data_IF_050103646971
#
_entry.id   IF_050103646971
#
_cell.length_a   1.000
_cell.length_b   1.000
_cell.length_c   1.000
_cell.angle_alpha   90.00
_cell.angle_beta   90.00
_cell.angle_gamma   90.00
#
_symmetry.space_group_name_H-M   'P 1'
#
loop_
_entity.id
_entity.type
_entity.pdbx_description
1 polymer ?
#
# COMPACT_ATOMS: atom_id res chain seq x y z
N UNK A 1 -4.40 24.81 28.63
CA UNK A 1 -3.79 26.41 27.71
C UNK A 1 -3.19 25.77 26.71
N UNK A 2 -3.60 26.22 25.46
CA UNK A 2 -2.95 26.03 24.24
C UNK A 2 -1.68 27.10 24.36
N UNK A 3 -0.24 26.85 24.06
CA UNK A 3 1.04 27.58 23.66
C UNK A 3 0.88 28.29 22.62
N UNK A 4 0.67 29.82 23.27
CA UNK A 4 0.03 31.30 22.84
C UNK A 4 1.30 31.49 21.40
N UNK A 5 2.19 30.73 21.09
CA UNK A 5 3.35 30.73 19.85
C UNK A 5 2.83 29.67 19.02
N UNK A 6 2.30 28.58 18.66
CA UNK A 6 1.80 27.70 17.94
C UNK A 6 0.41 28.12 17.00
N UNK A 7 0.71 28.57 15.94
CA UNK A 7 -0.46 28.76 15.18
C UNK A 7 -1.72 27.72 14.40
N UNK A 8 -2.79 28.64 15.30
CA UNK A 8 -3.92 27.94 15.15
C UNK A 8 -4.24 26.83 14.20
N UNK A 9 -3.69 26.80 12.87
CA UNK A 9 -3.39 26.03 11.59
C UNK A 9 -2.80 24.44 11.84
N UNK A 10 -1.59 24.95 12.44
CA UNK A 10 -0.78 24.33 13.03
C UNK A 10 -1.57 23.12 14.02
N UNK A 11 -1.94 23.87 15.11
CA UNK A 11 -2.52 23.25 15.94
C UNK A 11 -3.63 22.36 15.51
N UNK A 12 -4.64 22.98 14.70
CA UNK A 12 -5.35 21.99 14.08
C UNK A 12 -5.19 20.96 13.44
N UNK A 13 -4.47 21.19 12.89
CA UNK A 13 -3.48 19.94 12.27
C UNK A 13 -2.56 19.02 12.80
N UNK A 14 -2.04 19.35 14.02
CA UNK A 14 -2.00 18.50 15.37
C UNK A 14 -2.53 18.13 15.26
N UNK A 15 -3.99 18.31 16.16
CA UNK A 15 -5.05 17.94 16.73
C UNK A 15 -5.33 16.70 15.82
N UNK A 16 -5.77 16.72 14.68
CA UNK A 16 -5.93 15.78 13.44
C UNK A 16 -4.79 14.47 13.37
N UNK A 17 -3.87 14.98 14.01
CA UNK A 17 -2.65 13.94 13.51
C UNK A 17 -2.45 13.08 15.40
N UNK A 18 -2.76 13.82 16.71
CA UNK A 18 -2.27 13.51 17.47
C UNK A 18 -3.49 13.68 18.96
N UNK A 19 -3.48 12.79 19.77
CA UNK A 19 -4.22 13.22 20.81
C UNK A 19 -3.81 14.94 21.55
N UNK A 20 -4.99 15.08 22.17
CA UNK A 20 -4.69 16.66 23.00
C UNK A 20 -3.25 16.06 23.80
N UNK A 21 -3.43 15.05 25.04
CA UNK A 21 -2.50 14.95 25.71
C UNK A 21 -1.12 15.16 25.44
N UNK A 22 -0.72 14.45 24.10
CA UNK A 22 0.68 14.62 23.75
C UNK A 22 0.75 15.65 23.04
N UNK A 23 0.05 16.62 22.81
CA UNK A 23 0.33 18.43 22.08
C UNK A 23 0.82 19.04 23.47
N UNK A 24 0.25 18.53 24.11
CA UNK A 24 0.52 19.48 25.54
C UNK A 24 1.99 18.56 26.28
N UNK A 25 2.05 17.70 26.00
CA UNK A 25 3.39 17.10 26.84
C UNK A 25 4.57 17.60 25.53
N UNK A 26 4.48 17.24 24.36
CA UNK A 26 5.39 17.40 23.44
C UNK A 26 5.88 19.10 22.75
N UNK A 27 4.75 19.79 22.93
CA UNK A 27 4.80 21.46 22.20
C UNK A 27 4.69 22.24 23.61
N UNK A 28 3.74 21.67 24.62
CA UNK A 28 3.55 22.72 25.78
C UNK A 28 4.55 22.71 26.97
N UNK A 29 4.85 21.61 27.65
CA UNK A 29 6.12 20.96 28.29
C UNK A 29 7.26 20.75 27.51
N UNK A 30 7.44 20.90 26.13
CA UNK A 30 8.98 20.61 25.82
C UNK A 30 9.33 19.08 25.75
N UNK A 31 8.67 18.17 26.31
CA UNK A 31 8.74 16.40 26.82
C UNK A 31 9.11 15.82 25.64
N UNK A 32 9.99 16.48 24.20
CA UNK A 32 10.10 15.42 23.09
C UNK A 32 10.47 14.35 23.72
N UNK A 33 11.39 14.04 24.79
CA UNK A 33 11.74 12.11 25.39
C UNK A 33 10.53 11.80 24.81
N UNK A 34 9.56 12.04 25.52
CA UNK A 34 8.21 11.02 25.87
C UNK A 34 7.83 10.17 24.84
N UNK A 35 8.56 9.03 24.99
CA UNK A 35 8.52 8.02 23.97
C UNK A 35 7.30 7.30 23.52
N UNK A 36 6.26 7.82 24.04
CA UNK A 36 5.16 7.15 23.55
C UNK A 36 4.58 7.86 22.60
N UNK A 37 4.35 9.27 22.85
CA UNK A 37 3.79 10.52 21.85
C UNK A 37 4.65 10.90 21.06
N UNK A 38 6.34 10.42 21.17
CA UNK A 38 6.89 10.17 19.85
C UNK A 38 7.13 9.28 18.90
N UNK A 39 6.56 8.75 19.40
CA UNK A 39 6.01 6.90 18.25
C UNK A 39 4.85 7.26 17.88
N UNK A 40 3.74 7.53 18.23
CA UNK A 40 2.32 8.07 17.90
C UNK A 40 2.73 8.87 16.91
N UNK A 41 3.15 10.36 16.92
CA UNK A 41 3.55 11.19 16.23
C UNK A 41 4.25 10.70 14.82
N UNK A 42 5.36 9.99 14.72
CA UNK A 42 5.78 9.30 13.57
C UNK A 42 5.32 8.15 13.14
N UNK A 43 4.24 7.55 13.72
CA UNK A 43 3.57 6.64 13.16
C UNK A 43 2.26 7.23 11.84
N UNK A 44 1.48 8.39 13.00
CA UNK A 44 0.86 8.99 11.88
C UNK A 44 1.47 10.12 10.98
N UNK A 45 2.72 10.59 10.99
CA UNK A 45 3.41 11.18 9.55
C UNK A 45 3.91 10.44 8.83
N UNK A 46 4.43 8.75 8.93
CA UNK A 46 4.51 7.90 8.30
C UNK A 46 3.02 7.31 7.88
N UNK A 47 2.46 7.27 8.41
CA UNK A 47 0.92 6.75 7.46
C UNK A 47 0.47 7.52 6.68
N UNK A 48 0.50 9.04 6.90
CA UNK A 48 -0.09 10.32 6.13
C UNK A 48 0.94 10.42 4.98
N UNK A 49 2.27 9.82 5.18
CA UNK A 49 3.22 10.21 4.03
C UNK A 49 3.17 9.01 2.77
N UNK A 50 2.72 7.98 3.64
CA UNK A 50 2.45 6.52 2.94
C UNK A 50 1.20 6.89 2.17
N UNK A 51 -0.03 7.52 2.46
CA UNK A 51 -0.87 7.79 1.79
C UNK A 51 -0.87 8.59 0.41
N UNK A 52 -0.30 9.78 0.92
CA UNK A 52 -0.03 10.75 -0.24
C UNK A 52 0.93 9.92 -0.97
N UNK A 53 1.77 9.34 -0.66
CA UNK A 53 2.77 8.66 -1.76
C UNK A 53 1.81 7.71 -2.50
N UNK A 54 1.23 6.83 -1.97
CA UNK A 54 -0.25 5.80 -2.68
C UNK A 54 -1.27 6.57 -3.34
N UNK A 55 -1.56 7.97 -3.48
CA UNK A 55 -1.96 8.41 -4.14
C UNK A 55 -1.83 9.61 -5.42
N UNK A 56 -0.87 9.01 -5.69
CA UNK A 56 0.46 9.36 -7.30
C UNK A 56 0.65 8.65 -7.51
N UNK A 57 0.96 7.07 -7.12
CA UNK A 57 1.83 5.79 -7.67
C UNK A 57 1.19 5.61 -8.93
N UNK A 58 -0.58 5.45 -9.05
CA UNK A 58 -0.98 4.89 -10.29
C UNK A 58 -1.47 5.77 -10.95
N UNK A 59 -1.30 7.36 -11.01
CA UNK A 59 -1.56 8.67 -11.31
C UNK A 59 -0.87 8.73 -13.09
N UNK A 60 0.35 8.44 -12.71
CA UNK A 60 1.89 8.33 -14.73
C UNK A 60 1.05 7.10 -15.30
N UNK A 61 0.75 6.08 -14.67
CA UNK A 61 -0.24 4.79 -15.91
C UNK A 61 -1.60 5.23 -16.12
N UNK A 62 -2.41 5.94 -15.49
CA UNK A 62 -3.44 6.76 -16.12
C UNK A 62 -3.44 7.49 -17.09
N UNK A 63 -2.60 8.24 -16.62
CA UNK A 63 -2.35 9.28 -18.11
C UNK A 63 -1.83 8.71 -18.92
N UNK A 64 -0.85 7.87 -19.21
CA UNK A 64 -0.36 7.16 -20.13
C UNK A 64 -1.35 6.27 -21.56
N UNK A 65 -2.09 5.92 -20.20
CA UNK A 65 -3.89 4.91 -21.30
C UNK A 65 -4.71 6.04 -22.06
N UNK A 66 -4.84 7.15 -21.16
CA UNK A 66 -5.61 8.37 -21.96
C UNK A 66 -5.17 8.74 -22.83
N UNK A 67 -3.72 9.40 -22.73
CA UNK A 67 -2.92 9.75 -23.56
C UNK A 67 -2.84 8.60 -25.41
N UNK A 68 -2.40 7.62 -24.43
CA UNK A 68 -1.91 6.47 -25.87
C UNK A 68 -3.23 5.91 -26.38
N UNK A 69 -4.88 5.94 -25.67
CA UNK A 69 -5.73 5.92 -25.88
C UNK A 69 -6.05 4.36 -26.19
N UNK A 70 -5.02 3.26 -25.23
CA UNK A 70 -4.56 2.06 -25.84
C UNK A 70 -4.56 1.35 -24.45
N UNK A 71 -4.55 0.08 -23.87
CA UNK A 71 -3.75 -0.63 -22.67
C UNK A 71 -3.00 -1.62 -22.98
N UNK A 72 -2.73 -1.70 -24.59
CA UNK A 72 -1.72 -2.49 -24.63
C UNK A 72 -0.28 -2.55 -23.35
N UNK A 73 -0.27 -3.92 -23.40
CA UNK A 73 0.95 -4.70 -22.49
C UNK A 73 0.01 -4.75 -21.20
N UNK A 74 -0.77 -4.12 -20.66
CA UNK A 74 -1.47 -4.19 -19.49
C UNK A 74 -2.03 -5.99 -19.28
N UNK A 75 -2.04 -6.33 -17.69
CA UNK A 75 -2.69 -7.62 -18.08
C UNK A 75 -3.75 -6.99 -16.94
N UNK A 76 -5.15 -7.67 -17.58
CA UNK A 76 -6.51 -7.50 -16.92
C UNK A 76 -6.65 -8.68 -15.60
N UNK A 77 -5.74 -9.50 -15.63
CA UNK A 77 -6.08 -10.27 -14.46
C UNK A 77 -5.11 -9.97 -13.31
N UNK A 78 -4.02 -9.03 -14.08
CA UNK A 78 -3.21 -8.83 -12.90
C UNK A 78 -3.26 -7.81 -11.84
N UNK A 79 -4.35 -6.64 -12.93
CA UNK A 79 -5.20 -5.65 -12.63
C UNK A 79 -6.28 -5.64 -11.54
N UNK A 80 -6.84 -7.09 -11.36
CA UNK A 80 -8.03 -7.73 -10.83
C UNK A 80 -7.92 -8.05 -9.74
N UNK A 81 -6.38 -9.04 -9.85
CA UNK A 81 -5.98 -9.62 -8.76
C UNK A 81 -5.11 -8.46 -7.56
N UNK A 82 -4.16 -7.53 -8.27
CA UNK A 82 -4.21 -5.94 -7.41
C UNK A 82 -5.23 -5.34 -6.64
N UNK A 83 -6.76 -5.01 -7.48
CA UNK A 83 -7.73 -4.44 -6.90
C UNK A 83 -8.37 -5.34 -6.16
N UNK A 84 -8.68 -6.58 -5.90
CA UNK A 84 -8.47 -7.88 -4.79
C UNK A 84 -8.23 -7.76 -3.88
N UNK A 85 -6.83 -7.29 -3.61
CA UNK A 85 -6.03 -7.59 -2.63
C UNK A 85 -5.78 -5.88 -2.07
N UNK A 86 -6.12 -5.00 -2.55
CA UNK A 86 -6.47 -3.94 -2.35
C UNK A 86 -7.74 -3.79 -1.19
N UNK A 87 -9.25 -4.32 -1.83
CA UNK A 87 -10.08 -4.50 -2.00
C UNK A 87 -10.17 -5.10 -0.11
N UNK A 88 -9.60 -6.18 -0.58
CA UNK A 88 -9.49 -7.13 1.19
C UNK A 88 -8.98 -6.51 2.13
N UNK A 89 -7.57 -5.65 1.81
CA UNK A 89 -7.63 -5.11 3.07
C UNK A 89 -7.93 -3.64 3.78
N UNK A 90 -8.79 -3.47 2.35
CA UNK A 90 -9.73 -1.93 2.92
C UNK A 90 -10.78 -2.96 3.42
N UNK A 91 -11.73 -3.70 3.11
CA UNK A 91 -12.67 -3.95 3.81
C UNK A 91 -11.90 -4.71 5.35
N UNK A 92 -11.36 -5.73 5.54
CA UNK A 92 -10.82 -5.80 6.52
C UNK A 92 -10.11 -4.94 7.69
N UNK A 93 -9.42 -3.58 7.43
CA UNK A 93 -9.28 -3.02 7.91
C UNK A 93 -10.18 -1.75 8.53
N UNK A 94 -11.57 -1.72 7.54
CA UNK A 94 -12.59 -0.98 8.04
C UNK A 94 -13.54 -1.75 8.93
N UNK A 95 -13.62 -2.63 8.89
CA UNK A 95 -14.20 -3.16 9.53
C UNK A 95 -13.78 -3.92 11.16
N UNK A 96 -12.35 -3.75 11.64
CA UNK A 96 -11.81 -3.42 12.49
C UNK A 96 -11.66 -1.98 13.05
N UNK A 97 -12.20 -1.22 12.22
CA UNK A 97 -12.66 0.31 13.01
C UNK A 97 -11.12 0.76 13.06
N UNK A 98 -9.89 0.27 12.39
CA UNK A 98 -8.59 1.66 12.55
C UNK A 98 -8.90 2.46 11.74
N UNK A 99 -7.84 3.63 12.33
CA UNK A 99 -7.94 4.70 12.47
C UNK A 99 -7.32 4.67 10.66
N UNK A 100 -7.69 5.74 9.83
CA UNK A 100 -7.60 6.26 8.74
C UNK A 100 -6.24 5.79 8.19
N UNK A 101 -5.40 6.35 8.98
CA UNK A 101 -3.96 6.51 9.02
C UNK A 101 -3.51 5.20 8.42
N UNK A 102 -3.96 4.00 9.38
CA UNK A 102 -3.56 2.69 8.76
C UNK A 102 -3.85 2.10 7.78
N UNK A 103 -5.10 2.58 6.98
CA UNK A 103 -5.51 1.36 5.69
C UNK A 103 -5.95 2.40 4.67
N UNK A 104 -5.71 4.05 4.32
CA UNK A 104 -6.05 4.97 3.91
C UNK A 104 -5.52 4.83 2.47
N UNK A 105 -4.30 4.46 2.27
CA UNK A 105 -3.59 4.06 1.34
C UNK A 105 -4.06 3.13 0.49
N UNK A 106 -4.96 2.26 1.03
CA UNK A 106 -5.83 1.18 0.20
C UNK A 106 -6.80 2.05 -0.31
N UNK A 107 -7.84 2.58 -0.08
CA UNK A 107 -8.84 3.72 -0.49
C UNK A 107 -8.33 4.78 -1.63
N UNK A 108 -7.29 4.88 -1.75
CA UNK A 108 -6.79 5.47 -3.16
C UNK A 108 -6.21 4.85 -4.04
N UNK A 109 -5.57 3.85 -3.66
CA UNK A 109 -5.13 3.07 -4.87
C UNK A 109 -5.88 2.52 -4.95
N UNK A 110 -7.37 1.68 -4.28
CA UNK A 110 -8.47 1.12 -4.68
C UNK A 110 -9.39 2.13 -6.03
N UNK A 111 -9.35 3.17 -5.35
CA UNK A 111 -9.63 4.38 -6.92
C UNK A 111 -9.48 4.63 -8.71
N UNK A 112 -7.81 4.13 -8.06
CA UNK A 112 -6.86 4.12 -9.11
C UNK A 112 -7.15 3.27 -10.09
N UNK A 113 -6.78 1.76 -9.02
CA UNK A 113 -6.65 0.60 -10.02
C UNK A 113 -8.52 0.33 -10.34
N UNK A 114 -9.22 0.67 -10.18
CA UNK A 114 -11.06 -0.09 -10.56
C UNK A 114 -10.43 1.29 -12.01
N UNK A 115 -10.50 2.39 -11.72
CA UNK A 115 -10.00 3.18 -12.76
C UNK A 115 -9.04 2.40 -14.25
N UNK A 116 -7.75 1.85 -13.87
CA UNK A 116 -7.44 1.43 -15.00
C UNK A 116 -7.95 0.30 -14.90
N UNK A 117 -8.80 -0.76 -14.33
CA UNK A 117 -9.32 -2.13 -14.69
C UNK A 117 -10.31 -1.33 -15.94
N UNK A 118 -11.27 0.01 -15.65
CA UNK A 118 -12.20 -0.40 -16.18
C UNK A 118 -11.58 0.46 -17.66
N UNK A 119 -10.91 1.28 -17.70
CA UNK A 119 -9.84 1.68 -19.13
C UNK A 119 -9.33 0.87 -19.71
N UNK A 120 -8.81 -0.26 -19.46
CA UNK A 120 -8.37 -1.71 -19.67
C UNK A 120 -9.23 -2.28 -20.81
N UNK A 121 -10.50 -2.73 -20.25
CA UNK A 121 -11.59 -3.36 -20.74
C UNK A 121 -12.24 -2.45 -21.52
N UNK A 122 -12.39 -0.90 -21.46
CA UNK A 122 -12.96 0.02 -22.17
C UNK A 122 -12.34 0.33 -23.72
N UNK A 123 -10.68 -0.01 -23.26
CA UNK A 123 -9.68 0.29 -24.69
C UNK A 123 -9.78 -0.98 -25.53
N UNK A 124 -9.85 -1.92 -24.65
CA UNK A 124 -10.60 -3.22 -25.03
C UNK A 124 -11.26 -3.74 -26.41
N UNK A 125 -12.70 -2.58 -26.36
CA UNK A 125 -13.64 -2.49 -27.38
C UNK A 125 -14.49 -3.28 -26.64
N UNK A 126 -14.10 -3.61 -25.28
CA UNK A 126 -15.26 -4.95 -24.27
C UNK A 126 -16.42 -3.92 -23.78
N UNK A 127 -16.58 -2.55 -24.11
CA UNK A 127 -17.08 -1.85 -23.26
C UNK A 127 -18.74 -2.29 -22.26
N UNK A 128 -19.42 -3.21 -22.72
CA UNK A 128 -20.46 -3.89 -21.75
C UNK A 128 -19.81 -4.50 -20.53
N UNK A 129 -18.54 -5.14 -20.89
CA UNK A 129 -17.75 -5.80 -19.78
C UNK A 129 -17.20 -4.72 -19.30
N UNK A 130 -16.72 -3.45 -19.46
CA UNK A 130 -16.61 -2.40 -18.50
C UNK A 130 -17.65 -1.91 -17.38
N UNK A 131 -18.53 -1.42 -18.25
CA UNK A 131 -19.73 -1.32 -17.29
C UNK A 131 -19.85 -2.11 -16.61
N UNK A 132 -20.41 -3.83 -16.83
CA UNK A 132 -20.39 -4.66 -16.06
C UNK A 132 -19.71 -4.93 -14.63
N UNK A 133 -18.37 -4.57 -15.17
CA UNK A 133 -17.31 -4.48 -14.27
C UNK A 133 -17.59 -3.70 -13.01
N UNK A 134 -17.64 -2.05 -13.24
CA UNK A 134 -18.48 -1.51 -12.49
C UNK A 134 -19.40 -1.44 -11.61
N UNK A 135 -20.56 -2.14 -12.05
CA UNK A 135 -21.62 -2.55 -11.53
C UNK A 135 -21.20 -3.68 -10.45
N UNK A 136 -20.53 -5.10 -10.57
CA UNK A 136 -20.65 -6.15 -9.87
C UNK A 136 -19.18 -5.79 -9.01
N UNK A 137 -18.32 -4.90 -9.03
CA UNK A 137 -17.41 -4.71 -8.10
C UNK A 137 -17.99 -3.65 -7.09
N UNK A 138 -18.89 -2.53 -7.56
CA UNK A 138 -19.78 -1.77 -6.45
C UNK A 138 -20.20 -2.65 -5.67
N UNK A 139 -21.07 -3.43 -5.89
CA UNK A 139 -21.90 -3.97 -5.38
C UNK A 139 -20.93 -5.44 -4.29
N UNK A 140 -20.22 -6.04 -5.00
CA UNK A 140 -19.08 -6.75 -4.13
C UNK A 140 -18.65 -5.77 -2.58
N UNK A 141 -18.14 -4.65 -3.19
CA UNK A 141 -17.53 -3.59 -2.53
C UNK A 141 -18.46 -3.25 -1.15
N UNK A 142 -19.96 -2.94 -1.60
CA UNK A 142 -20.69 -2.54 -0.78
C UNK A 142 -21.65 -3.30 -0.01
N UNK A 143 -21.10 -5.27 -0.33
CA UNK A 143 -21.48 -6.23 0.46
C UNK A 143 -20.44 -5.84 1.76
N UNK A 144 -18.95 -5.91 1.10
CA UNK A 144 -18.09 -6.07 2.25
C UNK A 144 -18.24 -5.07 3.00
N UNK A 145 -18.52 -3.92 2.67
CA UNK A 145 -18.28 -2.76 3.86
C UNK A 145 -19.45 -2.25 4.64
N UNK A 146 -20.77 -3.01 4.33
CA UNK A 146 -21.98 -3.00 4.98
C UNK A 146 -22.31 -3.21 6.18
N UNK A 147 -20.97 -4.27 6.90
CA UNK A 147 -21.10 -4.93 8.16
C UNK A 147 -22.06 -6.25 7.72
N UNK A 148 -22.58 -6.86 6.66
CA UNK A 148 -23.05 -7.76 6.86
C UNK A 148 -21.73 -8.97 6.80
N UNK A 149 -20.84 -8.80 5.94
CA UNK A 149 -19.72 -10.24 5.91
C UNK A 149 -18.98 -10.21 7.22
N UNK A 150 -19.03 -11.92 7.02
CA UNK A 150 -18.45 -12.17 9.04
C UNK A 150 -17.01 -11.95 9.14
N UNK A 151 -16.44 -11.37 9.96
CA UNK A 151 -15.44 -11.19 10.00
C UNK A 151 -13.68 -12.38 9.46
N UNK A 152 -14.79 -13.45 10.34
CA UNK A 152 -14.26 -14.44 9.71
C UNK A 152 -13.86 -14.28 7.82
N UNK A 153 -14.38 -13.95 7.19
CA UNK A 153 -14.48 -13.83 6.41
C UNK A 153 -13.69 -13.03 5.57
N UNK A 154 -13.52 -11.84 6.23
CA UNK A 154 -12.65 -10.76 5.95
C UNK A 154 -11.17 -10.98 6.27
N UNK A 155 -11.21 -11.50 7.07
CA UNK A 155 -9.99 -12.10 7.78
C UNK A 155 -9.00 -13.41 6.98
N UNK A 156 -9.77 -14.11 6.74
CA UNK A 156 -9.27 -14.89 5.55
C UNK A 156 -9.01 -14.31 4.10
N UNK A 157 -10.01 -13.82 3.70
CA UNK A 157 -9.93 -13.02 2.34
C UNK A 157 -8.30 -12.37 2.46
N UNK A 158 -8.20 -11.67 3.79
CA UNK A 158 -6.82 -10.72 3.94
C UNK A 158 -5.31 -11.67 4.12
N UNK A 159 -5.43 -12.72 4.73
CA UNK A 159 -4.97 -13.72 5.12
C UNK A 159 -4.75 -14.32 3.77
N UNK A 160 -4.71 -14.72 3.05
CA UNK A 160 -4.84 -14.80 1.82
C UNK A 160 -4.24 -14.55 1.01
N UNK A 161 -4.35 -12.99 1.19
CA UNK A 161 -2.96 -12.39 0.10
C UNK A 161 -1.46 -12.45 0.26
N UNK A 162 -1.74 -13.20 2.04
CA UNK A 162 -0.03 -13.35 2.14
C UNK A 162 0.80 -14.46 1.44
N UNK A 163 0.13 -15.62 1.32
CA UNK A 163 1.10 -16.50 0.09
C UNK A 163 0.74 -15.98 -0.62
N UNK A 164 0.20 -14.97 -1.74
CA UNK A 164 0.14 -14.47 -3.10
C UNK A 164 1.31 -13.72 -3.80
N UNK A 165 1.50 -12.30 -2.83
CA UNK A 165 2.73 -12.37 -2.59
C UNK A 165 3.84 -12.59 -2.12
N UNK A 166 4.43 -13.42 -1.07
CA UNK A 166 5.26 -14.31 -0.89
C UNK A 166 5.33 -15.80 -1.84
N UNK A 167 4.98 -15.82 -2.91
CA UNK A 167 5.10 -17.47 -4.02
C UNK A 167 5.19 -15.44 -5.34
N UNK A 168 5.10 -14.85 -5.41
CA UNK A 168 5.11 -14.01 -6.39
C UNK A 168 6.50 -13.54 -6.43
N UNK A 169 7.31 -12.78 -5.45
CA UNK A 169 7.96 -12.83 -4.68
C UNK A 169 9.57 -13.65 -5.15
N UNK A 170 9.22 -14.94 -4.34
CA UNK A 170 9.86 -16.06 -4.28
C UNK A 170 10.34 -16.30 -5.63
N UNK A 171 9.21 -16.17 -6.87
CA UNK A 171 9.66 -16.63 -8.26
C UNK A 171 10.68 -15.54 -8.76
N UNK A 172 10.78 -14.27 -8.26
CA UNK A 172 11.26 -13.68 -8.87
C UNK A 172 12.75 -13.30 -8.19
N UNK A 173 12.88 -14.13 -7.14
CA UNK A 173 13.98 -14.06 -6.38
C UNK A 173 14.76 -15.29 -7.06
N UNK A 174 13.99 -16.37 -7.14
CA UNK A 174 14.77 -17.59 -8.17
C UNK A 174 15.16 -17.35 -9.40
N UNK A 175 14.44 -16.74 -10.34
CA UNK A 175 14.78 -16.10 -11.63
C UNK A 175 15.90 -15.26 -11.45
N UNK A 176 16.20 -13.64 -10.70
CA UNK A 176 17.50 -13.42 -10.32
C UNK A 176 18.56 -14.36 -9.91
N UNK A 177 18.09 -15.41 -9.15
CA UNK A 177 19.54 -16.01 -8.71
C UNK A 177 20.17 -16.82 -10.13
N UNK A 178 19.29 -17.61 -11.05
CA UNK A 178 19.49 -18.45 -11.87
C UNK A 178 19.86 -17.72 -13.19
N UNK A 179 19.77 -16.15 -12.98
CA UNK A 179 19.86 -15.46 -14.38
C UNK A 179 21.26 -14.56 -13.67
N UNK A 180 22.05 -15.05 -12.06
CA UNK A 180 22.94 -14.12 -12.15
C UNK A 180 22.76 -12.19 -12.35
N UNK A 181 21.55 -12.33 -12.18
CA UNK A 181 21.62 -10.54 -12.65
C UNK A 181 20.16 -10.01 -12.28
N UNK A 182 19.81 -8.93 -11.81
CA UNK A 182 18.39 -8.51 -11.35
C UNK A 182 17.90 -7.61 -12.95
N UNK A 183 18.82 -7.94 -13.84
CA UNK A 183 18.02 -7.03 -15.20
C UNK A 183 17.70 -6.05 -15.07
N UNK A 184 16.16 -5.71 -15.67
CA UNK A 184 15.58 -4.36 -15.67
C UNK A 184 14.56 -3.84 -14.45
N UNK A 185 15.48 -4.53 -13.70
CA UNK A 185 14.43 -4.12 -12.27
C UNK A 185 15.23 -3.04 -11.04
N UNK A 186 13.76 -1.92 -11.48
CA UNK A 186 14.65 -0.41 -11.06
C UNK A 186 14.57 -0.89 -9.14
N UNK A 187 16.10 -0.66 -8.66
CA UNK A 187 16.83 -0.75 -7.92
C UNK A 187 15.71 0.17 -6.66
N UNK A 188 15.89 1.73 -6.91
CA UNK A 188 15.08 2.53 -6.30
C UNK A 188 13.72 1.98 -6.05
N UNK A 189 13.04 1.20 -6.89
CA UNK A 189 11.89 0.40 -6.64
C UNK A 189 11.61 -0.24 -5.30
N UNK A 190 12.93 -1.29 -5.64
CA UNK A 190 13.08 -2.61 -4.99
C UNK A 190 13.55 -1.80 -3.22
N UNK A 191 13.82 -1.02 -3.16
CA UNK A 191 14.51 -0.93 -2.09
C UNK A 191 13.08 0.44 -1.38
N UNK A 192 12.29 1.41 -2.19
CA UNK A 192 11.00 1.78 -1.80
C UNK A 192 10.26 1.01 -1.06
N UNK A 193 9.96 -0.23 -1.84
CA UNK A 193 8.98 -1.25 -1.70
C UNK A 193 9.39 -1.84 0.37
N UNK A 194 10.32 -1.99 0.30
CA UNK A 194 11.33 -2.90 1.31
C UNK A 194 11.29 -1.51 2.44
N UNK A 195 11.19 -0.50 2.31
CA UNK A 195 11.31 0.62 3.46
C UNK A 195 9.96 0.65 3.68
N UNK A 196 9.03 0.97 2.63
CA UNK A 196 7.23 1.17 2.72
C UNK A 196 6.65 0.11 3.64
N UNK A 197 7.50 -1.57 2.70
CA UNK A 197 6.76 -2.47 4.20
C UNK A 197 6.92 -2.14 5.53
N UNK A 198 8.70 -1.60 5.82
CA UNK A 198 9.28 -1.89 6.70
C UNK A 198 8.68 -0.77 8.17
N UNK A 199 7.95 0.34 7.32
CA UNK A 199 7.17 1.46 7.45
C UNK A 199 5.57 0.82 8.18
N UNK A 200 5.09 0.10 7.59
CA UNK A 200 3.99 -0.28 7.75
C UNK A 200 3.89 -1.68 8.90
N UNK A 201 5.14 -2.38 9.09
CA UNK A 201 5.30 -2.76 10.21
C UNK A 201 5.48 -2.03 11.64
N UNK A 202 5.52 -0.69 11.72
CA UNK A 202 6.09 -0.01 13.02
C UNK A 202 4.20 1.00 12.73
N UNK A 203 3.79 1.47 11.88
CA UNK A 203 2.65 2.26 11.78
C UNK A 203 1.90 0.75 12.29
N UNK A 204 1.43 -0.47 11.80
CA UNK A 204 0.65 -1.25 12.06
C UNK A 204 0.70 -1.70 13.86
N UNK A 205 1.62 -1.88 13.93
CA UNK A 205 2.09 -2.06 15.67
C UNK A 205 1.56 -0.89 16.41
N UNK A 206 2.00 0.40 15.83
CA UNK A 206 1.38 1.35 16.85
C UNK A 206 0.46 1.97 16.61
N UNK A 207 -0.74 1.77 15.58
CA UNK A 207 -2.16 2.19 15.24
C UNK A 207 -3.02 1.02 15.12
N UNK A 208 -3.00 -0.42 15.36
CA UNK A 208 -3.71 -1.32 15.05
C UNK A 208 -3.59 -2.31 16.06
N UNK A 209 -2.64 -2.86 16.73
CA UNK A 209 -2.23 -4.02 17.22
C UNK A 209 -2.74 -4.66 16.50
N UNK A 210 -2.88 -5.13 15.79
CA UNK A 210 -3.08 -6.62 15.10
C UNK A 210 -2.55 -7.16 14.45
N UNK A 211 -2.11 -8.92 15.01
CA UNK A 211 -0.85 -9.66 15.06
C UNK A 211 -1.21 -9.86 13.31
N UNK A 212 -2.33 -10.15 12.81
CA UNK A 212 -2.61 -10.29 11.32
C UNK A 212 -2.14 -9.43 10.47
N UNK A 213 -2.38 -8.23 10.42
CA UNK A 213 -1.83 -7.03 9.66
C UNK A 213 -0.14 -6.64 9.67
N UNK A 214 -0.23 -6.65 10.98
CA UNK A 214 1.52 -6.99 11.49
C UNK A 214 2.28 -7.89 10.55
N UNK A 215 1.47 -9.34 10.60
CA UNK A 215 2.30 -10.28 10.08
C UNK A 215 2.74 -10.28 8.72
N UNK A 216 1.10 -9.61 7.76
CA UNK A 216 1.10 -9.88 6.29
C UNK A 216 2.25 -8.76 6.05
N UNK A 217 2.74 -7.53 6.72
CA UNK A 217 3.79 -6.70 6.26
C UNK A 217 4.85 -7.38 6.65
N UNK A 218 5.34 -7.99 7.65
CA UNK A 218 6.49 -8.79 8.10
C UNK A 218 6.92 -9.38 7.20
N UNK A 219 5.89 -10.84 6.43
CA UNK A 219 6.44 -11.17 5.52
C UNK A 219 6.77 -10.35 4.28
N UNK A 220 5.69 -9.59 4.14
CA UNK A 220 6.23 -8.80 2.53
C UNK A 220 7.34 -7.83 2.71
N UNK A 221 7.95 -7.49 4.38
CA UNK A 221 8.79 -7.30 4.39
C UNK A 221 10.43 -7.99 3.84
N UNK A 222 10.29 -9.09 4.89
CA UNK A 222 11.30 -10.22 4.29
C UNK A 222 11.36 -10.47 3.04
N UNK A 223 10.40 -10.47 2.43
CA UNK A 223 10.19 -10.78 0.94
C UNK A 223 11.06 -9.70 0.08
N UNK A 224 10.38 -8.61 0.10
CA UNK A 224 11.01 -7.33 -0.15
C UNK A 224 12.70 -7.51 -0.07
N UNK A 225 12.90 -7.22 0.97
CA UNK A 225 14.06 -7.44 1.39
C UNK A 225 15.40 -8.34 0.91
N UNK A 226 14.73 -9.96 0.40
CA UNK A 226 15.55 -10.76 -0.37
C UNK A 226 15.87 -10.47 -1.98
N UNK A 227 14.90 -9.25 -2.43
CA UNK A 227 15.12 -9.15 -3.76
C UNK A 227 16.12 -7.74 -3.45
N UNK A 228 15.69 -7.03 -2.65
CA UNK A 228 16.87 -6.16 -2.21
C UNK A 228 18.14 -6.56 -2.00
N UNK A 229 18.84 -7.58 -1.05
CA UNK A 229 19.75 -7.95 -1.04
C UNK A 229 20.86 -8.56 -2.10
N UNK A 230 19.72 -9.11 -3.42
CA UNK A 230 19.78 -9.73 -4.31
C UNK A 230 20.13 -8.46 -5.53
N UNK A 231 19.84 -7.28 -5.34
CA UNK A 231 20.00 -6.32 -6.25
C UNK A 231 21.17 -5.51 -5.57
N UNK A 232 21.85 -5.07 -3.95
CA UNK A 232 22.96 -4.97 -3.45
C UNK A 232 23.99 -6.05 -4.38
N UNK A 233 24.01 -7.23 -4.46
CA UNK A 233 24.64 -8.39 -4.57
C UNK A 233 25.02 -8.29 -5.73
N UNK A 234 24.13 -8.13 -6.66
CA UNK A 234 24.18 -8.35 -8.20
C UNK A 234 24.63 -6.73 -8.63
N UNK A 235 24.74 -6.01 -7.99
CA UNK A 235 24.84 -4.24 -8.60
C UNK A 235 25.86 -4.11 -9.60
N UNK A 236 26.76 -4.95 -9.69
CA UNK A 236 28.26 -4.73 -11.03
C UNK A 236 28.13 -5.69 -12.00
N UNK A 237 26.27 -6.79 -12.18
CA UNK A 237 26.67 -7.96 -12.90
C UNK A 237 25.97 -7.27 -13.76
N UNK A 238 26.57 -6.63 -15.32
CA UNK A 238 25.64 -6.31 -16.46
C UNK A 238 25.25 -7.50 -17.08
N UNK A 239 24.22 -6.92 -18.26
CA UNK A 239 23.43 -7.99 -19.00
C UNK A 239 24.68 -8.59 -19.66
N UNK A 240 25.29 -10.04 -19.90
CA UNK A 240 26.00 -10.14 -21.14
C UNK A 240 24.74 -10.06 -22.33
N UNK A 241 25.07 -9.69 -23.68
CA UNK A 241 24.41 -9.66 -24.71
C UNK A 241 23.84 -11.16 -24.96
N UNK A 242 22.53 -11.60 -25.04
CA UNK A 242 22.19 -12.71 -25.82
C UNK A 242 23.17 -13.36 -27.00
N UNK A 243 23.93 -13.53 -26.66
CA UNK A 243 24.73 -14.34 -28.52
C UNK A 243 23.59 -15.06 -29.00
N UNK A 244 23.07 -14.25 -30.37
CA UNK A 244 21.82 -14.78 -31.49
C UNK A 244 22.94 -16.27 -32.11
#
# INVERSE_FOLDING_TARGET
MAASWVPAWLESLLLFLIPHSCIEELLVNFNIFHVECLKILISKVLGYGIILGSSIVKVPQVIKIVLARSAEGISIYGVLLELTAITNTLAYSYANKYPFSAYGEALFMLFQTAAIAFMVLYFQGKHAAAVGFLGCYAAILSYLLSGMAPMSLLATLHASGMPVVLVSKMIQAIANYRQGHTGQLSAITVFLLTLGSVARIFTSYQETGDSLLIMTYVVSSAANALIALQMVWYWNVSQKPKAE
#
